data_IF_904316712005
#
_entry.id   IF_904316712005
#
_cell.length_a   1.000
_cell.length_b   1.000
_cell.length_c   1.000
_cell.angle_alpha   90.00
_cell.angle_beta   90.00
_cell.angle_gamma   90.00
#
_symmetry.space_group_name_H-M   'P 1'
#
loop_
_entity.id
_entity.type
_entity.pdbx_description
1 polymer ?
#
# COMPACT_ATOMS: atom_id res chain seq x y z
N UNK A 1 -6.64 -1.31 -5.46
CA UNK A 1 -6.51 -0.56 -5.75
C UNK A 1 -5.32 -0.28 -6.10
N UNK A 2 -4.43 0.61 -6.76
CA UNK A 2 -3.56 0.81 -7.41
C UNK A 2 -2.51 1.99 -6.08
N UNK A 3 -1.19 1.60 -5.98
CA UNK A 3 -0.31 2.64 -5.11
C UNK A 3 0.86 2.89 -6.00
N UNK A 4 1.47 4.11 -5.86
CA UNK A 4 2.92 4.18 -6.70
C UNK A 4 3.50 5.27 -5.73
N UNK A 5 5.28 4.85 -5.89
CA UNK A 5 5.71 5.21 -4.58
C UNK A 5 7.31 5.92 -5.56
N UNK A 6 7.82 6.96 -4.57
CA UNK A 6 8.88 7.51 -5.11
C UNK A 6 9.88 6.84 -4.11
N UNK A 7 11.51 7.22 -3.98
CA UNK A 7 12.56 6.77 -3.16
C UNK A 7 12.46 7.90 -2.21
N UNK A 8 12.32 7.59 -1.15
CA UNK A 8 12.27 8.47 -0.26
C UNK A 8 13.33 9.41 0.19
N UNK A 9 13.40 10.62 -0.55
CA UNK A 9 14.09 11.48 -0.29
C UNK A 9 13.78 12.61 0.23
N UNK A 10 14.24 12.81 1.12
CA UNK A 10 13.29 14.03 2.05
C UNK A 10 11.73 14.30 2.56
N UNK A 11 11.45 13.41 3.46
CA UNK A 11 10.39 14.14 4.45
C UNK A 11 11.42 14.58 5.58
N UNK A 12 11.23 15.88 5.54
CA UNK A 12 12.11 16.22 6.96
C UNK A 12 10.76 16.42 7.73
N UNK A 13 10.85 15.43 8.68
CA UNK A 13 10.17 15.47 9.72
C UNK A 13 11.09 16.62 10.77
N UNK A 14 10.34 18.01 10.85
CA UNK A 14 10.54 18.79 11.77
C UNK A 14 9.90 18.26 13.18
N UNK A 15 10.87 17.88 13.96
CA UNK A 15 11.20 17.06 15.35
C UNK A 15 10.51 18.68 16.00
N UNK A 16 9.40 18.50 16.50
CA UNK A 16 9.13 19.46 17.75
C UNK A 16 9.37 19.14 19.16
N UNK A 17 10.47 19.01 19.85
CA UNK A 17 10.87 18.74 21.06
C UNK A 17 9.68 19.03 22.09
N UNK A 18 9.29 18.52 22.05
CA UNK A 18 8.42 18.16 23.02
C UNK A 18 9.30 16.95 24.81
N UNK A 19 9.40 18.03 25.57
CA UNK A 19 10.11 17.55 26.87
C UNK A 19 8.99 16.56 27.42
N UNK A 20 9.45 15.65 27.93
CA UNK A 20 8.42 14.89 28.87
C UNK A 20 9.27 14.24 29.93
N UNK A 21 9.42 14.25 31.68
CA UNK A 21 9.84 13.76 32.29
C UNK A 21 10.23 12.37 33.00
N UNK A 22 11.39 11.95 32.90
CA UNK A 22 11.82 10.91 34.26
C UNK A 22 10.74 10.69 35.19
N UNK A 23 10.67 9.32 35.01
CA UNK A 23 10.25 8.67 36.81
C UNK A 23 10.43 6.94 36.47
N UNK A 24 12.00 7.03 37.15
CA UNK A 24 12.55 6.22 37.87
C UNK A 24 11.12 5.86 39.08
N UNK A 25 10.37 4.62 38.50
CA UNK A 25 10.00 3.77 39.90
C UNK A 25 10.79 2.66 38.66
N UNK A 26 11.51 1.68 40.02
CA UNK A 26 11.96 0.51 40.85
C UNK A 26 10.59 -0.08 41.59
N UNK A 27 9.96 -1.02 40.86
CA UNK A 27 9.22 -2.09 42.34
C UNK A 27 9.31 -3.62 41.57
N UNK A 28 9.80 -4.17 42.35
CA UNK A 28 10.29 -5.59 41.93
C UNK A 28 9.23 -6.56 42.10
N UNK A 29 9.46 -7.68 41.33
CA UNK A 29 9.10 -9.11 41.55
C UNK A 29 8.33 -9.41 42.49
N UNK A 30 6.77 -10.26 42.62
CA UNK A 30 6.57 -11.26 42.90
C UNK A 30 5.78 -11.88 42.45
N UNK A 31 6.21 -13.04 42.42
CA UNK A 31 5.38 -14.54 41.43
C UNK A 31 4.76 -14.92 42.87
N UNK A 32 3.66 -15.13 42.10
CA UNK A 32 2.19 -16.13 42.57
C UNK A 32 1.70 -16.97 41.81
N UNK A 33 1.29 -17.98 42.33
CA UNK A 33 1.43 -19.32 41.46
C UNK A 33 -0.19 -20.10 42.23
N UNK A 34 -0.49 -20.78 41.27
CA UNK A 34 -1.57 -21.59 41.28
C UNK A 34 -2.63 -21.14 40.97
N UNK A 35 -3.84 -21.62 40.40
CA UNK A 35 -3.84 -23.28 40.04
C UNK A 35 -4.99 -23.18 38.39
N UNK A 36 -5.05 -24.21 38.42
CA UNK A 36 -6.01 -24.86 36.92
C UNK A 36 -7.50 -24.45 37.38
N UNK A 37 -8.11 -24.17 35.96
CA UNK A 37 -9.51 -24.56 35.93
C UNK A 37 -9.56 -24.26 34.39
N UNK A 38 -9.76 -25.05 33.18
CA UNK A 38 -10.50 -25.55 32.24
C UNK A 38 -11.91 -26.28 32.75
N UNK A 39 -12.91 -26.21 32.05
CA UNK A 39 -13.73 -26.12 30.38
C UNK A 39 -15.34 -24.67 30.66
N UNK A 40 -14.88 -24.08 29.76
CA UNK A 40 -16.21 -24.18 29.00
C UNK A 40 -16.19 -23.12 27.58
N UNK A 41 -17.18 -24.41 26.96
CA UNK A 41 -16.99 -24.39 25.67
C UNK A 41 -18.16 -23.50 24.90
N UNK A 42 -18.28 -21.87 24.60
CA UNK A 42 -19.05 -21.32 23.83
C UNK A 42 -18.71 -20.91 22.53
N UNK A 43 -18.87 -21.82 21.58
CA UNK A 43 -19.40 -21.70 20.09
C UNK A 43 -20.03 -20.59 19.94
N UNK A 44 -19.69 -19.64 20.15
CA UNK A 44 -20.21 -18.11 18.98
C UNK A 44 -19.17 -18.08 17.86
N UNK A 45 -19.80 -18.05 16.77
CA UNK A 45 -19.32 -18.04 15.36
C UNK A 45 -19.46 -16.35 15.81
N UNK A 46 -18.56 -15.79 15.85
CA UNK A 46 -18.38 -13.87 15.78
C UNK A 46 -18.32 -14.42 14.37
N UNK A 47 -18.84 -13.69 12.86
CA UNK A 47 -18.34 -13.37 11.83
C UNK A 47 -17.36 -12.13 12.37
N UNK A 48 -15.93 -12.33 11.63
CA UNK A 48 -15.15 -11.49 12.58
C UNK A 48 -15.34 -10.30 11.61
N UNK A 49 -15.18 -8.56 12.41
CA UNK A 49 -15.41 -7.78 11.33
C UNK A 49 -13.92 -7.99 10.39
N UNK A 50 -13.56 -7.02 9.46
CA UNK A 50 -12.28 -6.68 8.36
C UNK A 50 -11.38 -6.43 9.60
N UNK A 51 -10.51 -7.66 10.50
CA UNK A 51 -9.31 -7.15 11.32
C UNK A 51 -8.24 -6.86 9.69
N UNK A 52 -7.37 -5.51 10.39
CA UNK A 52 -6.63 -4.74 9.70
C UNK A 52 -5.84 -5.55 9.43
N UNK A 53 -5.14 -5.82 8.30
CA UNK A 53 -3.79 -6.65 8.12
C UNK A 53 -3.17 -5.97 8.19
N UNK A 54 -1.48 -6.99 8.63
CA UNK A 54 -0.65 -6.41 9.13
C UNK A 54 0.26 -6.58 8.12
N UNK A 55 0.91 -5.70 7.82
CA UNK A 55 1.84 -5.23 6.34
C UNK A 55 3.16 -6.57 6.66
N UNK A 56 3.95 -6.27 7.37
CA UNK A 56 4.86 -7.57 7.73
C UNK A 56 4.60 -8.59 7.63
N UNK A 57 3.37 -9.44 8.54
CA UNK A 57 3.31 -10.15 8.14
C UNK A 57 3.01 -11.44 7.11
N UNK A 58 2.28 -9.34 6.38
CA UNK A 58 1.57 -10.61 4.39
C UNK A 58 3.12 -10.37 3.69
N UNK A 59 3.63 -9.65 4.23
CA UNK A 59 4.74 -9.43 3.03
C UNK A 59 6.13 -10.93 3.52
N UNK A 60 5.74 -11.60 4.47
CA UNK A 60 6.55 -12.34 4.76
C UNK A 60 5.62 -13.71 4.31
N UNK A 61 4.53 -13.96 4.64
CA UNK A 61 2.96 -14.78 4.12
C UNK A 61 3.29 -14.93 2.72
N UNK A 62 3.56 -14.11 2.07
CA UNK A 62 3.20 -13.94 0.29
C UNK A 62 5.02 -13.72 0.10
N UNK A 63 5.67 -14.45 0.61
CA UNK A 63 7.39 -14.22 0.29
C UNK A 63 7.95 -13.36 -0.53
N UNK A 64 7.82 -12.27 -0.57
CA UNK A 64 8.16 -11.27 -1.13
C UNK A 64 9.36 -10.72 -1.61
N UNK A 65 10.26 -11.43 -0.17
CA UNK A 65 11.71 -11.05 -0.03
C UNK A 65 12.63 -10.51 -1.52
N UNK A 66 13.34 -9.82 -1.68
CA UNK A 66 14.18 -9.66 -2.97
C UNK A 66 13.54 -9.47 -4.07
N UNK A 67 11.67 -9.43 -4.26
CA UNK A 67 10.72 -9.16 -5.21
C UNK A 67 10.64 -8.23 -5.24
N UNK A 68 9.87 -7.54 -4.03
CA UNK A 68 9.41 -6.20 -3.97
C UNK A 68 9.94 -5.89 -2.74
N UNK A 69 9.87 -4.06 -2.91
CA UNK A 69 10.29 -3.51 -2.01
C UNK A 69 9.81 -3.07 -0.42
N UNK A 70 10.08 -3.67 0.37
CA UNK A 70 9.05 -4.09 1.72
C UNK A 70 8.82 -2.79 2.20
N UNK A 71 9.46 -1.52 2.49
CA UNK A 71 8.97 -0.30 2.57
C UNK A 71 7.56 -0.19 1.84
N UNK A 72 7.72 0.31 0.52
CA UNK A 72 6.53 -0.38 -0.61
C UNK A 72 5.33 -0.65 -0.29
N UNK A 73 5.39 -2.07 0.10
CA UNK A 73 4.67 -2.97 0.32
C UNK A 73 3.83 -2.79 1.28
N UNK A 74 4.73 -2.49 2.43
CA UNK A 74 3.79 -2.22 3.86
C UNK A 74 2.97 -0.86 3.78
N UNK A 75 3.55 0.35 3.08
CA UNK A 75 2.60 1.72 2.57
C UNK A 75 1.54 1.28 2.30
N UNK A 76 1.77 0.36 0.95
CA UNK A 76 0.46 0.27 0.29
C UNK A 76 -0.67 -0.60 0.92
N UNK A 77 -0.35 -1.81 2.00
CA UNK A 77 -1.25 -2.49 3.01
C UNK A 77 -1.82 -1.37 3.65
N UNK A 78 -0.46 -0.27 4.34
CA UNK A 78 -1.60 0.86 5.28
C UNK A 78 -2.51 1.13 4.43
N UNK A 79 -2.37 2.21 3.01
CA UNK A 79 -3.33 2.64 2.94
C UNK A 79 -4.54 1.87 2.72
N UNK A 80 -4.17 0.38 1.46
CA UNK A 80 -5.38 -0.69 1.29
C UNK A 80 -6.52 -1.05 2.73
N UNK A 81 -5.96 -0.96 3.93
CA UNK A 81 -6.68 -1.11 5.36
C UNK A 81 -7.55 0.57 5.42
N UNK A 82 -7.12 1.44 4.99
CA UNK A 82 -7.48 2.42 5.63
C UNK A 82 -8.75 3.24 4.23
N UNK A 83 -8.47 2.85 3.03
CA UNK A 83 -9.78 2.66 1.79
C UNK A 83 -10.70 2.14 1.85
N UNK A 84 -12.39 2.55 1.96
CA UNK A 84 -12.98 1.28 2.30
C UNK A 84 -14.10 1.39 1.15
N UNK A 85 -13.94 2.03 0.18
CA UNK A 85 -14.69 2.04 -1.25
C UNK A 85 -14.28 1.06 -2.09
N UNK A 86 -13.08 -0.17 -1.83
CA UNK A 86 -12.64 -1.18 -2.61
C UNK A 86 -13.51 -1.92 -2.85
N UNK A 87 -14.42 -2.70 -4.66
CA UNK A 87 -15.14 -3.65 -4.67
C UNK A 87 -14.28 -4.79 -4.57
N UNK A 88 -13.13 -5.07 -4.64
CA UNK A 88 -12.40 -5.91 -4.69
C UNK A 88 -11.09 -6.37 -3.47
N UNK A 89 -10.88 -7.38 -3.33
CA UNK A 89 -9.62 -8.07 -2.33
C UNK A 89 -8.36 -7.88 -3.50
N UNK A 90 -8.12 -7.14 -4.05
CA UNK A 90 -6.91 -6.66 -4.91
C UNK A 90 -5.77 -5.48 -4.54
N UNK A 91 -5.02 -5.54 -4.87
CA UNK A 91 -4.22 -4.54 -4.30
C UNK A 91 -2.87 -4.68 -5.37
N UNK A 92 -2.81 -3.44 -6.21
CA UNK A 92 -1.67 -3.39 -7.02
C UNK A 92 -1.04 -2.27 -6.88
N UNK A 93 0.33 -2.65 -7.25
CA UNK A 93 1.88 -2.11 -6.53
C UNK A 93 2.58 -1.41 -7.66
N UNK A 94 2.41 -0.35 -7.85
CA UNK A 94 3.66 0.19 -8.80
C UNK A 94 4.92 1.27 -8.22
N UNK A 95 6.43 0.12 -8.27
CA UNK A 95 7.26 0.70 -7.41
C UNK A 95 8.25 1.39 -8.77
N UNK A 96 7.73 3.07 -8.92
CA UNK A 96 8.45 3.96 -9.23
C UNK A 96 10.21 4.23 -9.56
N UNK A 97 10.54 3.81 -8.28
CA UNK A 97 12.06 3.43 -7.81
C UNK A 97 13.10 2.89 -8.59
N UNK A 98 12.60 1.88 -9.16
CA UNK A 98 12.49 0.87 -10.80
C UNK A 98 12.32 1.58 -11.97
N UNK A 99 13.35 1.27 -12.91
CA UNK A 99 13.75 1.32 -14.22
C UNK A 99 12.58 0.63 -15.27
N UNK A 100 11.90 1.29 -16.00
CA UNK A 100 10.25 0.83 -16.65
C UNK A 100 11.03 -0.05 -17.21
N UNK A 101 12.58 -0.76 -17.70
CA UNK A 101 12.50 -2.15 -18.25
C UNK A 101 12.65 -3.03 -17.28
N UNK A 102 12.10 -2.77 -15.98
CA UNK A 102 12.32 -3.94 -15.06
C UNK A 102 10.85 -4.12 -14.31
N UNK A 103 10.88 -5.51 -13.86
CA UNK A 103 9.37 -5.58 -13.35
C UNK A 103 9.03 -4.75 -12.02
N UNK A 104 8.09 -4.37 -12.22
CA UNK A 104 7.56 -2.79 -11.49
C UNK A 104 6.18 -2.78 -10.80
N UNK A 105 5.33 -3.30 -11.40
CA UNK A 105 3.97 -3.65 -11.19
C UNK A 105 3.98 -5.19 -10.51
N UNK A 106 2.74 -4.66 -9.24
CA UNK A 106 2.85 -6.55 -8.46
C UNK A 106 1.23 -6.30 -8.51
N UNK A 107 0.46 -7.33 -8.60
CA UNK A 107 -0.69 -7.62 -8.36
C UNK A 107 -1.04 -8.63 -6.90
N UNK A 108 -1.16 -8.29 -6.19
CA UNK A 108 -1.81 -9.01 -5.32
C UNK A 108 -3.24 -9.60 -5.00
N UNK A 109 -3.21 -10.75 -4.60
CA UNK A 109 -4.87 -10.98 -3.82
C UNK A 109 -4.48 -10.94 -2.28
N UNK A 110 -5.25 -9.90 -1.53
CA UNK A 110 -4.95 -9.93 -0.32
C UNK A 110 -5.96 -10.83 0.69
N UNK A 111 -7.15 -11.19 0.08
CA UNK A 111 -7.55 -12.55 0.83
C UNK A 111 -7.04 -13.75 1.04
N UNK A 112 -6.26 -13.96 -0.52
CA UNK A 112 -5.38 -15.42 -0.55
C UNK A 112 -4.34 -15.08 -0.24
N UNK A 113 -4.04 -14.22 0.53
CA UNK A 113 -2.56 -13.80 0.73
C UNK A 113 -1.56 -14.49 0.15
N UNK A 114 -1.59 -13.69 -1.94
CA UNK A 114 -0.54 -14.15 -2.66
C UNK A 114 -0.48 -13.25 -3.82
N UNK A 115 0.89 -13.41 -4.49
CA UNK A 115 1.15 -12.37 -5.30
C UNK A 115 0.39 -12.90 -6.89
N UNK A 116 -0.26 -12.02 -7.50
CA UNK A 116 -0.77 -12.89 -8.93
C UNK A 116 -0.03 -12.69 -10.11
N UNK A 117 0.42 -11.97 -10.10
CA UNK A 117 1.10 -11.15 -11.16
C UNK A 117 2.32 -10.30 -10.72
N UNK A 118 3.07 -10.23 -11.44
CA UNK A 118 4.14 -9.17 -11.79
C UNK A 118 4.56 -8.94 -13.25
N UNK A 119 4.79 -7.85 -13.39
CA UNK A 119 5.15 -6.72 -14.50
C UNK A 119 5.79 -5.65 -14.84
N UNK A 120 6.55 -5.92 -15.94
CA UNK A 120 7.15 -4.26 -16.64
C UNK A 120 5.56 -2.92 -16.32
N UNK A 121 5.88 -1.81 -16.73
CA UNK A 121 4.74 -1.09 -16.55
C UNK A 121 5.30 0.30 -17.11
N UNK A 122 4.50 1.16 -18.33
CA UNK A 122 5.20 2.40 -18.63
C UNK A 122 4.50 3.46 -17.30
N UNK A 123 5.33 4.51 -17.89
CA UNK A 123 4.74 5.68 -17.10
C UNK A 123 4.87 7.06 -18.09
N UNK A 124 4.26 8.53 -17.65
CA UNK A 124 3.12 9.06 -18.53
C UNK A 124 5.02 9.77 -19.12
N UNK A 125 4.83 10.39 -20.35
CA UNK A 125 5.50 11.12 -21.06
C UNK A 125 6.47 11.55 -20.61
N UNK A 126 6.43 12.73 -20.31
CA UNK A 126 6.84 13.21 -19.20
C UNK A 126 7.38 13.22 -17.94
N UNK A 127 7.60 11.79 -17.55
CA UNK A 127 7.81 11.82 -15.84
C UNK A 127 8.75 11.38 -16.05
N UNK A 128 10.25 11.45 -17.27
CA UNK A 128 11.49 10.61 -17.41
C UNK A 128 11.56 9.62 -18.83
N UNK A 129 12.64 9.18 -18.44
CA UNK A 129 13.39 8.16 -19.94
C UNK A 129 13.04 6.80 -19.14
N UNK A 130 14.34 6.22 -18.74
CA UNK A 130 14.65 4.97 -18.28
C UNK A 130 13.48 4.71 -17.25
N UNK A 131 13.71 5.91 -16.13
CA UNK A 131 13.63 6.61 -14.86
C UNK A 131 12.42 7.09 -14.47
N UNK A 132 11.29 6.99 -13.87
CA UNK A 132 9.94 7.82 -13.58
C UNK A 132 10.87 8.41 -12.64
N UNK A 133 11.13 10.09 -13.16
CA UNK A 133 11.93 11.00 -11.90
C UNK A 133 11.05 12.35 -11.88
N UNK A 134 10.05 12.48 -12.65
CA UNK A 134 8.98 13.41 -12.40
C UNK A 134 7.95 13.25 -12.01
N UNK A 135 6.69 13.77 -11.27
CA UNK A 135 5.13 13.44 -11.45
C UNK A 135 4.94 14.52 -11.34
N UNK A 136 3.09 14.65 -11.50
CA UNK A 136 2.31 15.94 -11.52
C UNK A 136 1.20 15.32 -10.89
N UNK A 137 0.62 16.15 -10.54
CA UNK A 137 -1.22 16.25 -10.18
C UNK A 137 -1.96 17.50 -11.40
N UNK A 138 -0.94 17.94 -12.03
CA UNK A 138 -1.57 18.60 -12.88
C UNK A 138 -2.20 18.26 -14.69
N UNK A 139 -3.21 18.42 -14.70
CA UNK A 139 -4.19 18.16 -15.89
C UNK A 139 -3.63 18.53 -17.19
N UNK A 140 -3.21 17.35 -18.00
CA UNK A 140 -2.28 17.91 -19.50
C UNK A 140 -0.77 17.46 -19.13
N UNK A 141 -0.38 17.57 -18.03
CA UNK A 141 1.10 17.77 -17.53
C UNK A 141 1.88 16.16 -18.53
N UNK A 142 1.10 15.28 -18.84
CA UNK A 142 1.26 13.91 -19.65
C UNK A 142 2.78 13.48 -18.42
N UNK A 143 2.29 13.68 -17.65
CA UNK A 143 3.16 12.63 -16.01
C UNK A 143 2.57 11.70 -15.15
N UNK A 144 3.27 10.91 -15.42
CA UNK A 144 2.47 9.89 -14.13
C UNK A 144 2.02 10.83 -12.77
N UNK A 145 1.14 10.50 -12.09
CA UNK A 145 0.95 11.17 -10.36
C UNK A 145 1.21 9.84 -9.39
N UNK A 146 1.47 10.21 -8.62
CA UNK A 146 2.04 9.48 -7.23
C UNK A 146 0.95 8.91 -6.66
N UNK A 147 0.66 8.35 -5.46
CA UNK A 147 -0.45 7.97 -4.41
C UNK A 147 -1.48 6.99 -4.95
N UNK A 148 -2.13 6.70 -4.53
CA UNK A 148 -3.16 6.05 -3.98
C UNK A 148 -4.30 6.17 -5.12
N UNK A 149 -4.75 5.07 -5.85
CA UNK A 149 -5.80 5.09 -6.61
C UNK A 149 -6.86 3.79 -5.80
N UNK A 150 -8.25 4.27 -6.56
CA UNK A 150 -9.21 3.31 -6.77
C UNK A 150 -9.49 3.02 -8.07
N UNK A 151 -9.69 1.94 -8.26
CA UNK A 151 -9.70 1.23 -9.71
C UNK A 151 -10.91 0.56 -9.76
N UNK A 152 -11.61 1.26 -10.90
CA UNK A 152 -12.98 1.16 -11.88
C UNK A 152 -13.02 0.32 -12.35
N UNK A 153 -13.99 0.18 -13.44
CA UNK A 153 -14.79 -0.54 -14.38
C UNK A 153 -13.10 -0.79 -15.32
N UNK A 154 -13.03 -1.45 -16.13
CA UNK A 154 -12.18 -1.73 -17.29
C UNK A 154 -12.83 -1.42 -18.35
N UNK A 155 -11.82 -0.79 -19.23
CA UNK A 155 -12.17 -0.40 -20.71
C UNK A 155 -11.49 -0.67 -21.85
N UNK A 156 -11.61 -0.52 -22.69
CA UNK A 156 -10.68 -0.94 -24.05
C UNK A 156 -10.26 1.02 -24.63
N UNK A 157 -8.84 0.57 -24.65
CA UNK A 157 -8.49 2.01 -25.19
C UNK A 157 -7.59 1.74 -26.02
N UNK A 158 -6.84 2.72 -26.65
CA UNK A 158 -5.98 2.88 -27.69
C UNK A 158 -4.48 1.39 -27.27
N UNK A 159 -4.13 1.70 -26.10
CA UNK A 159 -3.02 0.73 -25.85
C UNK A 159 -4.07 -0.91 -25.52
N UNK A 160 -4.87 -1.20 -25.56
CA UNK A 160 -6.25 -2.39 -24.92
C UNK A 160 -6.27 -2.13 -24.46
N UNK A 161 -6.43 -3.29 -23.23
CA UNK A 161 -7.44 -3.47 -21.99
C UNK A 161 -6.79 -2.61 -21.02
N UNK A 162 -7.94 -2.23 -20.15
CA UNK A 162 -7.37 -0.86 -19.62
C UNK A 162 -7.91 -0.63 -18.37
N UNK A 163 -7.63 -0.20 -16.89
CA UNK A 163 -8.88 -0.07 -16.18
C UNK A 163 -9.31 1.74 -15.70
N UNK A 164 -10.19 2.09 -15.34
CA UNK A 164 -10.88 3.16 -15.25
C UNK A 164 -9.53 3.61 -13.55
N UNK A 165 -9.10 4.63 -13.09
CA UNK A 165 -8.72 5.00 -11.62
C UNK A 165 -8.72 6.45 -11.28
N UNK A 166 -9.13 6.72 -10.31
CA UNK A 166 -9.59 7.96 -9.43
C UNK A 166 -8.71 8.17 -8.43
N UNK A 167 -7.77 9.15 -8.37
CA UNK A 167 -6.83 9.58 -7.13
C UNK A 167 -7.23 9.63 -6.00
N UNK A 168 -7.03 9.14 -4.96
CA UNK A 168 -7.72 9.68 -3.68
C UNK A 168 -6.98 10.87 -2.75
N UNK A 169 -5.80 11.06 -3.00
CA UNK A 169 -5.04 12.19 -2.14
C UNK A 169 -4.99 14.00 -2.61
N UNK A 170 -6.20 14.51 -1.76
CA UNK A 170 -5.83 15.57 -1.87
C UNK A 170 -4.69 16.71 -2.63
N UNK A 171 -4.51 17.60 -3.80
CA UNK A 171 -3.33 18.14 -3.89
C UNK A 171 -2.03 17.01 -4.37
N UNK A 172 -2.30 15.53 -4.78
CA UNK A 172 -1.24 14.83 -4.50
C UNK A 172 -1.54 14.13 -5.94
N UNK A 173 -2.82 13.47 -6.01
CA UNK A 173 -3.23 12.74 -7.26
C UNK A 173 -4.71 13.18 -7.24
N UNK A 174 -5.72 13.89 -6.50
CA UNK A 174 -7.19 13.94 -6.53
C UNK A 174 -7.54 14.66 -8.22
N UNK A 175 -6.64 15.17 -9.16
CA UNK A 175 -7.06 15.05 -10.79
C UNK A 175 -6.59 14.05 -11.36
N UNK A 176 -6.11 13.16 -11.19
CA UNK A 176 -5.54 11.95 -11.90
C UNK A 176 -6.97 11.15 -11.92
N UNK A 177 -7.43 11.46 -13.00
CA UNK A 177 -8.60 10.11 -13.33
C UNK A 177 -8.46 10.49 -14.93
N UNK A 178 -8.21 8.97 -15.25
CA UNK A 178 -8.40 8.29 -17.07
C UNK A 178 -10.15 8.07 -17.18
N UNK A 179 -10.25 9.21 -17.89
CA UNK A 179 -11.88 9.01 -18.86
C UNK A 179 -11.35 8.00 -20.03
N UNK A 180 -12.11 6.96 -20.36
CA UNK A 180 -12.37 5.80 -21.61
C UNK A 180 -11.92 6.97 -22.55
N UNK A 181 -11.08 6.72 -23.76
CA UNK A 181 -10.50 6.77 -24.79
C UNK A 181 -10.58 6.51 -26.01
#
# INVERSE_FOLDING_TARGET
MCVTLHPLSSFSIRMQKAFLLLFLFLFPSSNVSTRTATPEKKVATSVPAPQKMDGEQLFEDMQLGGVVNFLAFRQAVAGYNLIKQKSKSILTLIDFTKSSTEKRLFVFDMEQKKMLYSSVVSHGKNSGENYATSFSNEVGSYKSSLGFYLTGNTYQGRNGYSLLLDGLEKGINDRAVNVPS
#
